data_IF_810735361797
#
_entry.id   IF_810735361797
#
_cell.length_a   1.000
_cell.length_b   1.000
_cell.length_c   1.000
_cell.angle_alpha   90.00
_cell.angle_beta   90.00
_cell.angle_gamma   90.00
#
_symmetry.space_group_name_H-M   'P 1'
#
loop_
_entity.id
_entity.type
_entity.pdbx_description
1 polymer ?
#
# COMPACT_ATOMS: atom_id res chain seq x y z
N UNK A 1 13.70 18.10 25.39
CA UNK A 1 12.33 17.47 24.79
C UNK A 1 12.20 18.27 23.30
N UNK A 2 13.01 16.72 22.63
CA UNK A 2 12.84 16.90 20.80
C UNK A 2 11.49 16.59 20.33
N UNK A 3 10.32 18.36 20.06
CA UNK A 3 9.58 18.84 19.21
C UNK A 3 9.11 17.59 18.24
N UNK A 4 8.46 16.40 18.36
CA UNK A 4 7.68 16.00 17.51
C UNK A 4 7.06 17.35 16.63
N UNK A 5 8.20 17.80 15.19
CA UNK A 5 7.69 18.47 14.36
C UNK A 5 6.66 17.61 14.00
N UNK A 6 5.29 18.29 13.79
CA UNK A 6 4.29 17.64 12.80
C UNK A 6 4.29 17.58 11.03
N UNK A 7 3.75 16.54 10.83
CA UNK A 7 4.34 16.87 9.48
C UNK A 7 3.68 15.49 8.68
N UNK A 8 3.13 15.44 7.79
CA UNK A 8 2.09 14.80 6.81
C UNK A 8 3.81 13.80 6.25
N UNK A 9 3.60 12.48 6.14
CA UNK A 9 4.12 11.67 5.19
C UNK A 9 3.30 11.29 4.49
N UNK A 10 4.05 11.58 2.71
CA UNK A 10 3.65 11.18 1.42
C UNK A 10 4.41 9.87 0.77
N UNK A 11 3.96 9.46 0.07
CA UNK A 11 4.09 8.04 -0.98
C UNK A 11 3.93 8.17 -1.97
N UNK A 12 4.88 7.62 -2.55
CA UNK A 12 4.57 7.70 -4.58
C UNK A 12 5.37 6.31 -5.14
N UNK A 13 4.90 6.40 -6.24
CA UNK A 13 5.53 5.21 -6.77
C UNK A 13 6.29 5.94 -8.48
N UNK A 14 7.33 6.07 -8.39
CA UNK A 14 7.80 6.67 -9.94
C UNK A 14 8.67 5.29 -10.39
N UNK A 15 9.61 5.37 -11.89
CA UNK A 15 10.11 4.85 -12.22
C UNK A 15 10.51 3.53 -11.56
N UNK A 16 9.67 2.79 -10.87
CA UNK A 16 9.74 1.53 -10.40
C UNK A 16 10.85 1.78 -9.33
N UNK A 17 10.44 2.83 -8.35
CA UNK A 17 11.17 2.67 -6.99
C UNK A 17 9.63 2.91 -6.02
N UNK A 18 9.70 3.19 -4.74
CA UNK A 18 8.67 3.88 -4.08
C UNK A 18 8.98 5.26 -3.44
N UNK A 19 8.62 6.28 -3.06
CA UNK A 19 9.22 7.18 -3.03
C UNK A 19 8.28 7.63 -1.18
N UNK A 20 9.12 7.96 -0.48
CA UNK A 20 8.60 8.39 0.66
C UNK A 20 9.30 9.48 1.45
N UNK A 21 8.46 10.39 1.30
CA UNK A 21 8.81 11.84 1.85
C UNK A 21 8.08 12.10 3.46
N UNK A 22 8.66 13.02 4.16
CA UNK A 22 7.91 13.68 5.18
C UNK A 22 8.15 15.07 4.99
N UNK A 23 7.15 15.71 4.92
CA UNK A 23 7.05 17.05 4.83
C UNK A 23 6.18 17.68 6.51
N UNK A 24 7.22 18.78 6.64
CA UNK A 24 6.69 19.67 7.60
C UNK A 24 5.64 20.34 7.81
N UNK A 25 4.47 20.71 8.63
CA UNK A 25 3.36 21.74 8.70
C UNK A 25 3.37 23.06 7.68
N UNK A 26 5.05 23.01 7.84
CA UNK A 26 5.47 24.46 6.36
C UNK A 26 5.45 24.38 5.06
N UNK A 27 5.14 22.67 4.86
CA UNK A 27 4.88 22.66 3.25
C UNK A 27 6.96 22.13 3.26
N UNK A 28 7.76 21.85 4.30
CA UNK A 28 8.78 22.17 3.91
C UNK A 28 9.74 20.39 3.98
N UNK A 29 10.02 19.70 2.90
CA UNK A 29 10.58 18.99 3.09
C UNK A 29 11.74 18.40 3.52
N UNK A 30 11.60 17.69 4.95
CA UNK A 30 12.24 17.16 5.92
C UNK A 30 12.88 16.17 5.63
N UNK A 31 11.99 14.57 5.32
CA UNK A 31 12.86 13.60 4.50
C UNK A 31 12.39 13.12 3.70
N UNK A 32 13.39 12.61 2.39
CA UNK A 32 13.32 12.08 0.93
C UNK A 32 14.16 11.10 0.71
N UNK A 33 13.63 9.67 0.57
CA UNK A 33 14.16 8.56 0.38
C UNK A 33 13.54 7.47 -0.78
N UNK A 34 14.07 6.81 -1.89
CA UNK A 34 13.31 5.95 -2.12
C UNK A 34 13.53 4.64 -2.09
N UNK A 35 12.46 3.91 -2.19
CA UNK A 35 12.98 1.95 -1.59
C UNK A 35 12.90 0.87 -3.51
N UNK A 36 13.35 0.24 -3.34
CA UNK A 36 13.25 -0.52 -4.32
C UNK A 36 11.73 -1.34 -3.52
N UNK A 37 11.40 -1.65 -4.78
CA UNK A 37 9.52 -2.49 -3.91
C UNK A 37 9.72 -3.53 -3.22
N UNK A 38 11.00 -4.35 -3.13
CA UNK A 38 11.08 -5.55 -1.80
C UNK A 38 11.84 -5.16 -0.56
N UNK A 39 12.27 -3.90 -0.65
CA UNK A 39 12.28 -2.85 0.43
C UNK A 39 11.52 -2.00 1.11
N UNK A 40 10.53 -1.62 0.12
CA UNK A 40 9.49 -1.19 0.63
C UNK A 40 8.79 -1.68 1.67
N UNK A 41 8.13 -3.28 0.78
CA UNK A 41 7.87 -4.33 1.68
C UNK A 41 7.76 -4.86 3.00
N UNK A 42 9.23 -4.91 2.85
CA UNK A 42 9.94 -4.95 4.01
C UNK A 42 9.56 -3.57 5.41
N UNK A 43 10.09 -2.47 4.86
CA UNK A 43 9.35 -1.38 5.84
C UNK A 43 7.84 -1.28 6.37
N UNK A 44 7.04 -1.97 5.08
CA UNK A 44 5.71 -1.47 5.61
C UNK A 44 5.66 -2.80 6.57
N UNK A 45 6.27 -3.99 6.43
CA UNK A 45 6.17 -5.36 7.26
C UNK A 45 6.69 -4.81 8.76
N UNK A 46 7.91 -4.38 9.02
CA UNK A 46 8.12 -3.76 10.22
C UNK A 46 7.22 -2.47 11.01
N UNK A 47 6.85 -1.48 9.67
CA UNK A 47 5.60 -0.50 10.14
C UNK A 47 4.52 -0.83 10.93
N UNK A 48 3.77 -2.04 10.34
CA UNK A 48 2.60 -2.95 10.84
C UNK A 48 3.28 -3.52 12.15
N UNK A 49 3.91 -4.57 12.04
CA UNK A 49 4.53 -5.04 13.02
C UNK A 49 4.62 -4.39 14.86
N UNK A 50 5.28 -3.15 14.34
CA UNK A 50 5.70 -2.29 15.53
C UNK A 50 4.30 -1.32 15.96
N UNK A 51 3.18 -1.11 14.65
CA UNK A 51 2.29 -0.20 15.19
C UNK A 51 1.54 -1.15 16.04
N UNK A 52 1.32 -2.77 16.01
CA UNK A 52 0.72 -3.61 16.81
C UNK A 52 0.76 -3.71 18.00
N UNK A 53 2.36 -3.88 18.09
CA UNK A 53 2.88 -3.60 19.26
C UNK A 53 2.50 -2.39 20.00
N UNK A 54 2.33 -1.56 19.74
CA UNK A 54 2.20 -0.24 20.03
C UNK A 54 0.99 -0.08 20.85
N UNK A 55 -0.53 -0.95 19.85
CA UNK A 55 -1.61 -0.57 20.20
C UNK A 55 -1.75 -1.65 21.63
N UNK A 56 -1.61 -2.73 21.01
CA UNK A 56 -1.28 -3.48 22.50
C UNK A 56 -0.29 -3.11 23.86
N UNK A 57 0.70 -2.48 23.67
CA UNK A 57 0.72 -1.82 24.76
C UNK A 57 0.77 -0.48 25.61
N UNK A 58 -0.67 0.07 25.01
CA UNK A 58 -1.26 1.05 25.59
C UNK A 58 -2.41 0.27 25.62
N UNK A 59 -2.97 -0.93 25.64
CA UNK A 59 -4.23 -1.00 26.09
C UNK A 59 -4.00 -2.37 27.09
N UNK A 60 -2.67 -2.50 28.31
CA UNK A 60 -2.14 -2.76 28.95
C UNK A 60 -2.83 -2.63 30.39
N UNK A 61 -3.29 -1.45 30.98
CA UNK A 61 -3.60 -1.59 31.94
C UNK A 61 -4.97 -2.17 32.54
N UNK A 62 -5.78 -3.17 31.76
CA UNK A 62 -7.12 -3.04 32.23
C UNK A 62 -7.03 -4.54 31.67
N UNK A 63 -6.49 -5.66 32.70
CA UNK A 63 -6.92 -7.15 32.71
C UNK A 63 -6.36 -8.05 31.91
N UNK A 64 -5.10 -8.84 32.78
CA UNK A 64 -4.39 -10.16 32.50
C UNK A 64 -5.62 -11.25 31.47
N UNK A 65 -5.16 -11.59 30.29
CA UNK A 65 -5.31 -13.33 29.92
C UNK A 65 -4.45 -13.41 28.41
N UNK A 66 -3.28 -14.13 28.77
CA UNK A 66 -2.72 -15.17 28.18
C UNK A 66 -3.48 -15.16 26.17
N UNK A 67 -2.70 -14.79 25.79
CA UNK A 67 -2.61 -15.35 24.45
C UNK A 67 -1.02 -15.45 23.26
N UNK A 68 -0.87 -16.63 23.90
CA UNK A 68 0.58 -17.37 23.16
C UNK A 68 0.69 -16.95 21.93
N UNK A 69 0.90 -15.98 21.44
CA UNK A 69 1.09 -16.18 19.66
C UNK A 69 2.94 -16.44 19.51
N UNK A 70 2.46 -18.21 19.12
CA UNK A 70 3.27 -19.20 18.59
C UNK A 70 4.33 -18.46 17.78
N UNK A 71 5.52 -18.06 17.75
CA UNK A 71 5.93 -17.70 17.01
C UNK A 71 6.57 -19.37 15.92
N UNK A 72 5.75 -19.47 14.90
CA UNK A 72 5.92 -20.27 14.27
C UNK A 72 6.37 -19.66 12.61
N UNK A 73 8.17 -19.32 13.28
CA UNK A 73 9.03 -19.55 12.36
C UNK A 73 9.36 -20.50 11.42
N UNK A 74 8.44 -20.79 10.64
CA UNK A 74 8.51 -21.41 9.10
C UNK A 74 9.65 -21.85 8.67
N UNK A 75 10.46 -22.21 9.60
CA UNK A 75 12.00 -23.10 9.10
C UNK A 75 11.98 -24.22 7.91
N UNK A 76 12.37 -23.76 6.75
CA UNK A 76 12.33 -24.80 5.95
C UNK A 76 13.31 -25.76 6.14
N UNK A 77 13.12 -26.93 6.54
CA UNK A 77 14.20 -28.01 7.40
C UNK A 77 13.64 -29.12 6.42
N UNK A 78 14.10 -29.68 5.47
CA UNK A 78 13.91 -31.23 5.09
C UNK A 78 14.36 -31.99 6.48
N UNK A 79 13.69 -33.24 5.82
CA UNK A 79 13.74 -34.51 5.90
C UNK A 79 12.71 -35.76 6.10
N UNK A 80 13.08 -36.88 5.41
CA UNK A 80 12.42 -38.13 5.81
C UNK A 80 11.50 -39.03 5.93
N UNK A 81 10.98 -39.83 4.99
CA UNK A 81 9.88 -41.17 5.33
C UNK A 81 9.11 -41.29 6.10
N UNK A 82 8.19 -41.91 5.97
CA UNK A 82 7.89 -43.34 4.89
C UNK A 82 6.66 -43.49 4.46
N UNK A 83 5.79 -43.86 3.44
CA UNK A 83 5.70 -45.69 3.06
C UNK A 83 3.91 -45.30 3.31
N UNK A 84 3.57 -45.90 2.36
CA UNK A 84 2.03 -46.37 2.33
C UNK A 84 0.92 -46.35 0.74
N UNK A 85 1.21 -46.70 0.04
CA UNK A 85 -0.39 -47.22 -0.85
C UNK A 85 -0.86 -46.14 -1.57
N UNK A 86 -0.75 -46.02 -3.14
CA UNK A 86 -1.56 -46.54 -4.24
C UNK A 86 -2.88 -46.75 -4.47
N UNK A 87 -3.47 -46.18 -5.05
CA UNK A 87 -4.00 -46.47 -6.53
C UNK A 87 -4.49 -44.98 -7.43
N UNK A 88 -3.62 -45.56 -8.84
CA UNK A 88 -4.15 -45.40 -9.65
C UNK A 88 -5.20 -44.54 -10.46
N UNK A 89 -5.35 -43.81 -11.47
CA UNK A 89 -6.07 -43.67 -13.07
C UNK A 89 -5.47 -42.40 -13.59
N UNK A 90 -4.85 -43.42 -14.88
CA UNK A 90 -4.60 -42.64 -16.41
C UNK A 90 -5.44 -41.72 -16.55
N UNK A 91 -4.87 -40.62 -17.20
CA UNK A 91 -5.58 -40.12 -18.06
C UNK A 91 -4.84 -38.54 -18.84
N UNK A 92 -3.71 -38.70 -19.73
CA UNK A 92 -3.75 -38.29 -21.03
C UNK A 92 -4.34 -36.65 -21.18
N UNK A 93 -4.50 -35.77 -21.59
CA UNK A 93 -3.80 -35.60 -22.85
C UNK A 93 -4.82 -34.18 -23.14
N UNK A 94 -4.06 -33.03 -23.52
CA UNK A 94 -4.16 -32.21 -24.37
C UNK A 94 -3.57 -30.90 -24.63
N UNK A 95 -2.56 -30.34 -24.78
CA UNK A 95 -1.94 -29.13 -25.57
C UNK A 95 -2.66 -28.74 -26.90
N UNK A 96 -2.58 -27.47 -27.03
CA UNK A 96 -3.27 -26.48 -28.30
C UNK A 96 -4.40 -25.81 -27.91
N UNK A 97 -4.65 -24.86 -28.16
CA UNK A 97 -3.75 -24.31 -29.18
C UNK A 97 -4.62 -22.28 -29.01
N UNK A 98 -3.37 -21.97 -29.50
CA UNK A 98 -3.78 -20.03 -29.02
C UNK A 98 -4.67 -19.62 -30.43
N UNK A 99 -5.32 -18.67 -29.96
CA UNK A 99 -6.14 -17.81 -30.87
C UNK A 99 -5.79 -16.58 -30.62
N UNK A 100 -5.56 -15.37 -31.28
CA UNK A 100 -5.55 -14.24 -31.60
C UNK A 100 -6.86 -13.43 -32.14
N UNK A 101 -6.71 -12.33 -32.16
CA UNK A 101 -7.75 -11.31 -32.59
C UNK A 101 -8.71 -10.63 -31.62
N UNK A 102 -8.86 -9.59 -31.55
CA UNK A 102 -8.47 -8.33 -32.14
C UNK A 102 -10.01 -8.18 -32.23
N UNK A 103 -10.72 -7.21 -32.00
CA UNK A 103 -11.56 -6.13 -32.81
C UNK A 103 -11.46 -4.85 -31.62
N UNK A 104 -11.28 -4.08 -32.02
CA UNK A 104 -12.34 -2.77 -32.86
C UNK A 104 -12.85 -1.77 -31.57
N UNK A 105 -11.80 -0.63 -31.58
CA UNK A 105 -12.29 0.86 -31.49
C UNK A 105 -13.75 1.35 -31.62
N UNK A 106 -13.86 2.42 -30.68
CA UNK A 106 -14.60 3.96 -30.48
C UNK A 106 -15.19 3.70 -29.17
N UNK A 107 -14.89 4.96 -28.69
CA UNK A 107 -16.51 6.10 -28.77
C UNK A 107 -15.64 7.19 -27.95
N UNK A 108 -15.36 8.23 -28.73
CA UNK A 108 -15.48 10.00 -28.96
C UNK A 108 -16.74 10.45 -28.02
N UNK A 109 -16.15 11.01 -26.72
CA UNK A 109 -16.79 11.85 -25.99
C UNK A 109 -15.97 12.52 -25.17
N UNK A 110 -15.97 13.83 -26.51
CA UNK A 110 -16.09 15.06 -26.00
C UNK A 110 -15.96 16.35 -24.81
N UNK A 111 -14.30 16.84 -25.16
CA UNK A 111 -13.88 17.77 -24.49
C UNK A 111 -15.26 18.95 -24.46
N UNK A 112 -15.92 18.98 -23.53
CA UNK A 112 -16.79 20.13 -22.95
C UNK A 112 -15.96 21.34 -22.40
N UNK A 113 -15.90 21.99 -23.14
CA UNK A 113 -14.80 23.61 -23.30
C UNK A 113 -16.10 24.75 -23.67
N UNK A 114 -16.92 25.02 -22.51
CA UNK A 114 -17.32 26.53 -22.35
C UNK A 114 -18.38 26.70 -20.99
N UNK A 115 -17.78 27.58 -20.15
CA UNK A 115 -18.85 28.57 -19.27
C UNK A 115 -17.73 29.47 -18.81
N UNK A 116 -17.30 30.22 -19.63
CA UNK A 116 -16.95 32.25 -18.76
C UNK A 116 -18.63 32.59 -18.79
N UNK A 117 -18.96 32.47 -17.56
CA UNK A 117 -19.86 33.78 -17.09
C UNK A 117 -20.86 33.63 -16.04
N UNK A 118 -19.54 35.10 -14.77
CA UNK A 118 -20.88 35.95 -14.50
C UNK A 118 -20.11 36.74 -13.53
N UNK A 119 -19.92 37.90 -13.73
CA UNK A 119 -19.55 39.19 -12.75
C UNK A 119 -20.64 38.55 -11.60
N UNK A 120 -20.10 39.55 -10.15
CA UNK A 120 -20.32 40.08 -9.21
C UNK A 120 -19.78 41.20 -9.58
N UNK A 121 -20.07 42.61 -9.66
CA UNK A 121 -20.16 43.73 -9.27
C UNK A 121 -20.89 43.71 -7.73
N UNK A 122 -20.31 44.96 -7.01
CA UNK A 122 -20.43 45.30 -5.91
C UNK A 122 -20.04 45.01 -4.37
N UNK A 123 -19.52 45.86 -3.70
CA UNK A 123 -19.96 46.82 -2.91
C UNK A 123 -18.46 47.76 -2.83
N UNK A 124 -18.30 48.98 -2.77
CA UNK A 124 -17.75 50.33 -2.04
C UNK A 124 -18.58 50.45 -1.06
N UNK A 125 -18.06 50.08 0.23
CA UNK A 125 -18.49 51.01 1.81
C UNK A 125 -17.20 51.05 2.28
N UNK A 126 -16.63 52.53 2.06
CA UNK A 126 -15.51 53.42 3.01
C UNK A 126 -16.44 54.72 3.48
N UNK A 127 -16.49 54.16 4.76
CA UNK A 127 -16.98 55.20 5.65
C UNK A 127 -16.51 55.94 6.36
N UNK A 128 -16.27 56.65 6.26
CA UNK A 128 -15.24 57.34 7.07
C UNK A 128 -16.60 58.04 8.25
#
# INVERSE_FOLDING_TARGET
MGGYEGGRWDVGVEGGAVYVERISEDDKSLFEDSLEPEEARQLAGLLTKYADKAEQAGESDEDDEDSDDEDSDGEKSKSAKSDGESDDDDSDDDSDDEDSDDEDSDDDKAKDSDDEDSDDDKSKDSKD
#
